data_IF_531428861145
#
_entry.id   IF_531428861145
#
_cell.length_a   1.000
_cell.length_b   1.000
_cell.length_c   1.000
_cell.angle_alpha   90.00
_cell.angle_beta   90.00
_cell.angle_gamma   90.00
#
_symmetry.space_group_name_H-M   'P 1'
#
loop_
_entity.id
_entity.type
_entity.pdbx_description
1 polymer ?
#
# COMPACT_ATOMS: atom_id res chain seq x y z
N UNK A 1 -8.04 10.47 43.88
CA UNK A 1 -7.30 10.18 42.57
C UNK A 1 -7.07 11.41 41.53
N UNK A 2 -5.95 11.69 41.22
CA UNK A 2 -5.34 12.78 41.07
C UNK A 2 -5.24 13.10 39.67
N UNK A 3 -6.02 14.84 39.65
CA UNK A 3 -6.50 14.95 38.53
C UNK A 3 -5.45 15.50 37.26
N UNK A 4 -4.27 15.84 37.43
CA UNK A 4 -2.66 15.83 37.28
C UNK A 4 -2.87 14.61 35.72
N UNK A 5 -2.70 13.19 36.27
CA UNK A 5 -2.42 12.52 35.45
C UNK A 5 -3.62 12.24 34.29
N UNK A 6 -4.24 12.39 34.45
CA UNK A 6 -5.50 12.86 33.02
C UNK A 6 -5.74 13.16 32.14
N UNK A 7 -4.67 14.41 32.35
CA UNK A 7 -4.60 15.51 31.45
C UNK A 7 -3.17 15.07 30.60
N UNK A 8 -2.13 14.37 31.02
CA UNK A 8 -1.45 14.05 30.10
C UNK A 8 -1.24 13.17 29.72
N UNK A 9 -2.37 11.96 29.95
CA UNK A 9 -2.39 11.07 28.99
C UNK A 9 -2.94 11.05 27.80
N UNK A 10 -3.85 12.05 27.67
CA UNK A 10 -5.06 12.44 26.92
C UNK A 10 -4.63 13.31 25.72
N UNK A 11 -3.59 14.07 26.43
CA UNK A 11 -2.23 15.27 25.20
C UNK A 11 -1.76 13.83 24.98
N UNK A 12 -0.91 13.12 25.34
CA UNK A 12 -0.07 11.70 24.21
C UNK A 12 -0.59 11.28 23.65
N UNK A 13 -1.94 10.73 23.44
CA UNK A 13 -2.50 9.97 22.58
C UNK A 13 -3.22 11.03 21.56
N UNK A 14 -3.58 12.36 22.03
CA UNK A 14 -4.18 12.91 21.05
C UNK A 14 -2.46 13.48 19.74
N UNK A 15 -1.48 13.67 20.77
CA UNK A 15 -0.45 13.76 19.94
C UNK A 15 0.53 12.85 19.08
N UNK A 16 0.09 11.43 19.11
CA UNK A 16 0.49 10.03 18.60
C UNK A 16 -0.74 9.99 17.50
N UNK A 17 -1.85 10.35 17.94
CA UNK A 17 -2.76 9.99 16.78
C UNK A 17 -2.48 11.17 15.48
N UNK A 18 -2.02 11.94 15.95
CA UNK A 18 -1.63 13.33 14.47
C UNK A 18 -0.20 12.92 14.17
N UNK A 19 0.32 12.83 14.74
CA UNK A 19 1.40 12.07 14.15
C UNK A 19 1.67 11.07 13.12
N UNK A 20 1.10 10.12 13.65
CA UNK A 20 0.76 8.37 12.77
C UNK A 20 -0.33 8.76 11.79
N UNK A 21 -1.45 9.89 11.94
CA UNK A 21 -2.26 10.22 11.25
C UNK A 21 -1.59 11.32 9.92
N UNK A 22 -0.46 11.84 10.11
CA UNK A 22 0.29 12.78 9.39
C UNK A 22 1.42 11.83 8.63
N UNK A 23 1.78 10.85 9.07
CA UNK A 23 2.93 10.15 8.61
C UNK A 23 2.00 9.02 7.35
N UNK A 24 0.41 8.64 7.47
CA UNK A 24 0.20 8.14 6.66
C UNK A 24 -0.27 8.95 5.79
N UNK A 25 -0.97 10.33 5.58
CA UNK A 25 -0.54 11.01 5.31
C UNK A 25 0.26 11.52 4.07
N UNK A 26 1.29 11.36 4.31
CA UNK A 26 2.93 11.78 3.70
C UNK A 26 3.20 10.60 2.56
N UNK A 27 2.72 9.40 3.30
CA UNK A 27 3.16 8.13 2.76
C UNK A 27 2.33 7.78 1.60
N UNK A 28 0.74 8.48 1.82
CA UNK A 28 -0.39 8.27 1.42
C UNK A 28 0.15 9.38 -0.12
N UNK A 29 1.01 10.35 0.16
CA UNK A 29 0.73 11.20 -0.92
C UNK A 29 2.31 10.92 -1.81
N UNK A 30 3.10 10.04 -0.88
CA UNK A 30 4.26 9.47 -2.21
C UNK A 30 3.64 8.27 -2.86
N UNK A 31 2.80 7.66 -2.17
CA UNK A 31 2.41 6.47 -3.37
C UNK A 31 1.47 6.89 -4.22
N UNK A 32 0.81 8.04 -4.38
CA UNK A 32 0.04 8.70 -5.02
C UNK A 32 0.80 9.52 -6.17
N UNK A 33 1.97 9.87 -5.80
CA UNK A 33 2.93 10.62 -6.69
C UNK A 33 3.32 9.78 -7.53
N UNK A 34 3.82 8.38 -7.23
CA UNK A 34 4.52 7.18 -7.55
C UNK A 34 3.74 6.98 -8.52
N UNK A 35 2.46 6.41 -7.91
CA UNK A 35 0.99 5.97 -8.93
C UNK A 35 1.15 6.79 -10.31
N UNK A 36 0.59 7.86 -9.79
CA UNK A 36 0.90 9.08 -11.08
C UNK A 36 1.72 8.52 -11.89
N UNK A 37 3.08 8.72 -11.88
CA UNK A 37 4.32 8.75 -12.69
C UNK A 37 4.63 7.27 -13.24
N UNK A 38 3.95 6.24 -12.82
CA UNK A 38 3.81 5.20 -13.34
C UNK A 38 3.06 5.15 -14.18
N UNK A 39 1.60 5.25 -13.96
CA UNK A 39 0.07 5.53 -15.27
C UNK A 39 1.00 6.83 -16.41
N UNK A 40 1.73 8.03 -16.04
CA UNK A 40 1.80 8.88 -17.45
C UNK A 40 2.84 8.76 -17.81
N UNK A 41 4.26 7.91 -17.41
CA UNK A 41 5.44 7.66 -18.07
C UNK A 41 5.87 6.03 -17.65
N UNK A 42 4.87 5.10 -17.64
CA UNK A 42 5.27 3.86 -17.43
C UNK A 42 6.71 3.47 -18.33
N UNK A 43 7.05 4.12 -19.08
CA UNK A 43 7.93 3.60 -19.92
C UNK A 43 9.74 4.37 -19.56
N UNK A 44 9.49 4.78 -18.87
CA UNK A 44 10.31 5.85 -18.32
C UNK A 44 10.93 4.44 -16.81
N UNK A 45 9.59 4.45 -16.30
CA UNK A 45 9.72 3.55 -15.36
C UNK A 45 10.12 2.00 -15.34
N UNK A 46 9.26 1.99 -16.51
CA UNK A 46 10.18 0.76 -17.22
C UNK A 46 11.51 0.40 -17.43
N UNK A 47 11.98 1.27 -17.83
CA UNK A 47 13.72 1.82 -18.15
C UNK A 47 14.46 1.56 -16.67
N UNK A 48 13.64 2.40 -15.61
CA UNK A 48 14.23 2.19 -14.15
C UNK A 48 14.43 0.55 -14.10
N UNK A 49 13.00 0.29 -14.32
CA UNK A 49 12.72 -1.27 -13.13
C UNK A 49 12.82 -2.35 -14.23
N UNK A 50 13.27 -2.49 -15.05
CA UNK A 50 12.29 -3.31 -16.47
C UNK A 50 12.91 -4.90 -16.11
N UNK A 51 13.53 -5.04 -15.22
CA UNK A 51 13.63 -6.21 -15.07
C UNK A 51 12.74 -6.75 -14.20
N UNK A 52 12.00 -5.99 -13.84
CA UNK A 52 10.53 -6.89 -12.98
C UNK A 52 9.05 -6.87 -13.90
N UNK A 53 9.08 -6.04 -15.35
CA UNK A 53 7.96 -6.09 -15.52
C UNK A 53 7.81 -7.03 -17.23
N UNK A 54 6.95 -7.83 -16.94
CA UNK A 54 7.01 -8.81 -18.06
C UNK A 54 5.06 -8.17 -19.42
N UNK A 55 5.21 -6.93 -19.10
CA UNK A 55 4.10 -6.19 -19.94
C UNK A 55 3.78 -4.68 -19.39
N UNK A 56 3.92 -3.75 -20.48
CA UNK A 56 3.01 -2.15 -19.76
C UNK A 56 2.19 -2.23 -19.46
N UNK A 57 0.97 -3.16 -20.18
CA UNK A 57 -0.27 -3.06 -19.78
C UNK A 57 -0.35 -3.51 -18.06
N UNK A 58 0.41 -4.38 -17.78
CA UNK A 58 0.63 -4.92 -16.19
C UNK A 58 0.94 -3.76 -14.85
N UNK A 59 2.24 -2.65 -15.46
CA UNK A 59 2.64 -1.90 -15.39
C UNK A 59 1.66 -0.77 -14.81
N UNK A 60 0.99 -0.08 -15.81
CA UNK A 60 -0.35 0.57 -15.88
C UNK A 60 -1.22 0.65 -15.03
N UNK A 61 -1.74 -0.92 -14.88
CA UNK A 61 -2.69 -1.27 -14.10
C UNK A 61 -2.41 -1.36 -12.58
N UNK A 62 -1.06 -1.66 -12.10
CA UNK A 62 -0.16 -1.90 -10.85
C UNK A 62 -0.44 -0.14 -10.56
N UNK A 63 0.02 0.85 -11.08
CA UNK A 63 0.04 2.33 -11.39
C UNK A 63 -1.21 3.06 -10.87
N UNK A 64 -2.63 2.29 -11.50
CA UNK A 64 -4.05 2.78 -10.98
C UNK A 64 -4.24 2.22 -9.62
N UNK A 65 -3.75 1.23 -9.06
CA UNK A 65 -3.67 0.49 -7.83
C UNK A 65 -3.35 1.74 -7.17
N UNK A 66 -1.79 1.97 -6.90
CA UNK A 66 -1.33 2.70 -6.33
C UNK A 66 -1.78 4.56 -6.26
N UNK A 67 -2.52 4.83 -7.44
CA UNK A 67 -3.30 5.90 -7.20
C UNK A 67 -4.15 5.79 -6.29
N UNK A 68 -5.40 4.62 -6.27
CA UNK A 68 -6.71 4.75 -5.32
C UNK A 68 -6.25 4.40 -4.20
N UNK A 69 -5.21 3.27 -3.77
CA UNK A 69 -4.58 3.09 -2.42
C UNK A 69 -4.12 4.65 -1.81
N UNK A 70 -2.98 5.23 -2.63
CA UNK A 70 -2.66 6.49 -2.42
C UNK A 70 -3.71 7.69 -1.75
N UNK A 71 -4.59 7.70 -2.86
CA UNK A 71 -5.68 8.70 -2.71
C UNK A 71 -6.96 8.53 -1.18
N UNK A 72 -6.58 7.02 -0.96
CA UNK A 72 -7.63 6.70 0.03
C UNK A 72 -6.44 6.91 1.10
N UNK A 73 -5.60 6.65 1.07
CA UNK A 73 -4.64 7.22 2.57
C UNK A 73 -4.42 8.68 2.51
N UNK A 74 -4.37 9.17 1.44
CA UNK A 74 -4.76 11.00 1.58
C UNK A 74 -5.69 11.21 2.53
N UNK A 75 -6.44 11.16 1.70
CA UNK A 75 -8.13 11.40 2.48
C UNK A 75 -7.82 11.17 3.99
N UNK A 76 -7.84 10.18 4.53
CA UNK A 76 -7.59 9.28 5.86
C UNK A 76 -7.21 9.80 6.47
N UNK A 77 -5.83 10.35 6.31
CA UNK A 77 -4.77 11.13 7.06
C UNK A 77 -4.96 12.23 7.38
N UNK A 78 -5.27 12.79 6.25
CA UNK A 78 -6.34 14.15 6.21
C UNK A 78 -7.11 14.24 7.07
N UNK A 79 -8.20 13.60 7.11
CA UNK A 79 -9.89 13.80 8.44
C UNK A 79 -8.96 12.97 9.36
N UNK A 80 -7.56 12.14 9.62
CA UNK A 80 -7.75 12.02 11.18
C UNK A 80 -6.80 13.46 11.77
N UNK A 81 -5.67 14.07 11.08
CA UNK A 81 -5.26 15.08 11.35
C UNK A 81 -6.54 16.20 11.71
N UNK A 82 -7.64 16.70 10.71
CA UNK A 82 -8.54 17.26 11.20
C UNK A 82 -9.19 17.26 12.06
N UNK A 83 -9.52 15.82 12.24
CA UNK A 83 -10.81 15.71 13.20
C UNK A 83 -9.97 15.42 14.76
N UNK A 84 -8.22 15.05 14.74
CA UNK A 84 -7.88 15.65 16.19
C UNK A 84 -7.64 17.21 16.17
N UNK A 85 -7.37 18.01 15.77
CA UNK A 85 -7.24 19.14 15.59
C UNK A 85 -8.72 19.70 16.35
N UNK A 86 -9.50 19.25 15.16
CA UNK A 86 -10.60 20.42 15.40
C UNK A 86 -11.89 19.73 16.48
N UNK A 87 -10.92 18.97 17.60
CA UNK A 87 -12.11 18.10 18.77
C UNK A 87 -13.35 17.45 18.03
N UNK A 88 -13.53 17.85 16.71
CA UNK A 88 -15.19 17.16 16.52
C UNK A 88 -15.39 15.51 16.35
N UNK A 89 -16.41 15.52 17.25
CA UNK A 89 -17.04 13.96 17.52
C UNK A 89 -17.68 13.48 16.34
N UNK A 90 -17.96 14.30 14.59
CA UNK A 90 -18.50 14.21 14.04
C UNK A 90 -16.92 13.42 12.65
N UNK A 91 -16.29 14.08 12.67
CA UNK A 91 -14.76 14.13 11.84
C UNK A 91 -14.37 12.44 12.55
N UNK A 92 -13.78 12.61 14.01
CA UNK A 92 -13.74 11.29 14.55
C UNK A 92 -14.13 10.06 14.08
N UNK A 93 -15.67 9.67 14.33
CA UNK A 93 -16.22 9.28 14.16
C UNK A 93 -16.34 8.87 12.44
N UNK A 94 -16.11 9.61 11.93
CA UNK A 94 -16.29 9.35 9.81
C UNK A 94 -14.95 8.54 9.89
N UNK A 95 -13.48 8.97 10.03
CA UNK A 95 -12.27 8.47 10.00
C UNK A 95 -12.55 7.02 11.41
N UNK A 96 -13.15 6.81 12.11
CA UNK A 96 -13.14 5.39 12.48
C UNK A 96 -13.99 4.83 11.82
N UNK A 97 -15.31 4.91 11.01
CA UNK A 97 -16.15 4.39 10.50
C UNK A 97 -15.51 4.11 8.84
N UNK A 98 -14.30 5.09 8.37
CA UNK A 98 -13.52 4.51 7.14
C UNK A 98 -12.79 3.73 7.81
N UNK A 99 -11.88 3.86 8.35
CA UNK A 99 -10.81 2.43 8.80
C UNK A 99 -11.81 1.38 9.38
N UNK A 100 -12.81 1.18 10.07
CA UNK A 100 -13.60 -0.40 10.03
C UNK A 100 -13.81 -0.87 8.81
N UNK A 101 -14.57 0.05 7.83
CA UNK A 101 -15.06 -0.59 6.56
C UNK A 101 -13.35 -0.99 6.22
N UNK A 102 -12.26 -0.37 6.13
CA UNK A 102 -11.11 -1.01 5.10
C UNK A 102 -10.62 -2.20 6.06
N UNK A 103 -10.86 -2.38 7.32
CA UNK A 103 -10.42 -3.78 8.17
C UNK A 103 -11.49 -4.55 8.15
N UNK A 104 -12.78 -4.71 7.50
CA UNK A 104 -13.80 -5.47 7.37
C UNK A 104 -13.33 -6.10 5.39
N UNK A 105 -13.20 -5.27 4.81
CA UNK A 105 -12.78 -5.35 3.08
C UNK A 105 -11.89 -6.35 3.31
N UNK A 106 -10.61 -5.86 4.52
CA UNK A 106 -9.19 -6.63 4.45
C UNK A 106 -9.13 -7.75 4.79
N UNK A 107 -10.28 -8.03 5.78
CA UNK A 107 -10.68 -9.76 5.88
C UNK A 107 -11.36 -10.29 5.07
N UNK A 108 -12.08 -9.72 4.31
CA UNK A 108 -12.59 -10.37 2.88
C UNK A 108 -11.67 -10.76 1.82
N UNK A 109 -11.42 -9.76 2.11
CA UNK A 109 -9.90 -10.18 0.98
C UNK A 109 -8.64 -11.15 1.58
N UNK A 110 -8.55 -11.25 3.03
CA UNK A 110 -7.82 -12.40 3.13
C UNK A 110 -8.63 -13.71 2.84
N UNK A 111 -9.91 -13.65 3.42
CA UNK A 111 -10.42 -14.83 3.11
C UNK A 111 -10.26 -15.26 1.89
N UNK A 112 -10.82 -14.04 0.60
CA UNK A 112 -10.98 -15.07 -0.64
C UNK A 112 -9.24 -15.07 -1.08
N UNK A 113 -8.28 -14.48 -0.57
CA UNK A 113 -7.02 -15.03 -1.28
C UNK A 113 -6.70 -16.40 -0.49
N UNK A 114 -7.12 -16.86 0.93
CA UNK A 114 -6.86 -17.82 1.27
C UNK A 114 -7.32 -19.09 0.84
N UNK A 115 -8.71 -18.83 0.47
CA UNK A 115 -9.64 -19.84 -0.31
C UNK A 115 -9.01 -19.99 -1.49
N UNK A 116 -8.70 -19.24 -2.52
CA UNK A 116 -7.92 -19.10 -4.04
C UNK A 116 -6.86 -19.10 -3.76
N UNK A 117 -5.91 -19.88 -2.99
CA UNK A 117 -4.71 -19.62 -3.21
C UNK A 117 -4.24 -21.20 -3.79
N UNK A 118 -4.88 -22.29 -3.82
CA UNK A 118 -4.60 -23.17 -4.96
C UNK A 118 -4.33 -22.84 -6.74
N UNK A 119 -5.53 -21.81 -6.75
CA UNK A 119 -5.92 -21.16 -7.86
C UNK A 119 -4.76 -20.31 -8.50
N UNK A 120 -3.86 -19.40 -7.44
CA UNK A 120 -3.25 -18.40 -7.53
C UNK A 120 -1.84 -19.37 -7.87
N UNK A 121 -1.35 -20.55 -6.50
CA UNK A 121 -0.25 -21.17 -6.99
C UNK A 121 -0.18 -22.10 -9.01
N UNK A 122 -1.47 -22.18 -9.31
CA UNK A 122 -1.25 -22.75 -10.75
C UNK A 122 -1.05 -21.42 -12.13
N UNK A 123 -1.76 -20.62 -11.38
CA UNK A 123 -1.36 -19.73 -12.47
C UNK A 123 -0.16 -18.72 -12.23
N UNK A 124 0.33 -18.46 -10.61
CA UNK A 124 1.64 -18.02 -10.67
C UNK A 124 2.69 -19.17 -11.64
N UNK A 125 2.77 -20.14 -11.34
CA UNK A 125 3.37 -21.54 -11.79
C UNK A 125 2.97 -21.55 -13.48
N UNK A 126 2.20 -21.26 -14.02
CA UNK A 126 2.05 -21.05 -15.50
C UNK A 126 2.41 -19.88 -15.57
N UNK A 127 2.73 -18.84 -15.41
CA UNK A 127 2.93 -17.57 -15.94
C UNK A 127 4.76 -17.41 -15.68
N UNK A 128 5.03 -17.83 -14.16
CA UNK A 128 6.59 -17.54 -13.91
C UNK A 128 7.62 -18.45 -14.57
N UNK A 129 7.14 -19.62 -14.55
CA UNK A 129 8.02 -20.85 -14.83
C UNK A 129 8.73 -20.38 -16.81
N UNK A 130 7.56 -19.91 -17.40
CA UNK A 130 8.44 -19.69 -18.67
C UNK A 130 8.99 -18.29 -18.80
N UNK A 131 8.56 -17.28 -17.91
CA UNK A 131 8.99 -15.94 -18.26
C UNK A 131 10.41 -16.18 -17.43
N UNK A 132 10.61 -17.13 -16.50
CA UNK A 132 12.39 -17.38 -15.93
C UNK A 132 12.91 -17.99 -16.72
N UNK A 133 12.41 -19.40 -17.34
CA UNK A 133 13.07 -20.20 -18.17
C UNK A 133 13.67 -18.95 -20.00
N UNK A 134 12.98 -17.98 -19.93
CA UNK A 134 13.28 -17.21 -20.98
C UNK A 134 14.04 -15.58 -20.91
N UNK A 135 13.96 -15.27 -19.92
CA UNK A 135 14.72 -14.46 -19.10
C UNK A 135 15.93 -14.11 -18.43
N UNK A 136 15.58 -15.77 -17.64
CA UNK A 136 16.92 -15.65 -16.75
C UNK A 136 17.98 -16.00 -17.21
N UNK A 137 19.09 -15.18 -16.59
CA UNK A 137 20.42 -14.90 -16.90
C UNK A 137 20.79 -14.56 -18.41
N UNK A 138 19.97 -13.76 -19.00
CA UNK A 138 19.80 -12.64 -19.86
C UNK A 138 19.11 -11.20 -19.34
N UNK A 139 18.65 -11.25 -18.28
CA UNK A 139 17.78 -9.74 -17.66
C UNK A 139 18.71 -9.62 -16.29
N UNK A 140 19.44 -8.87 -15.77
CA UNK A 140 20.48 -9.10 -14.74
C UNK A 140 19.34 -8.23 -13.79
N UNK A 141 18.21 -7.67 -14.08
CA UNK A 141 17.26 -7.87 -12.51
C UNK A 141 16.50 -8.75 -12.56
N UNK A 142 15.96 -9.24 -13.43
CA UNK A 142 15.31 -10.24 -13.25
C UNK A 142 16.03 -11.54 -12.50
N UNK A 143 16.92 -11.69 -12.91
CA UNK A 143 18.10 -12.72 -12.47
C UNK A 143 18.79 -12.71 -10.90
N UNK A 144 18.97 -11.35 -10.83
CA UNK A 144 19.23 -10.74 -9.50
C UNK A 144 17.77 -10.60 -8.45
N UNK A 145 16.74 -10.12 -8.52
CA UNK A 145 15.92 -10.46 -7.74
C UNK A 145 15.44 -12.20 -7.86
N UNK A 146 15.33 -12.42 -8.42
CA UNK A 146 15.16 -14.27 -8.35
C UNK A 146 16.16 -14.75 -7.12
N UNK A 147 17.28 -13.98 -7.48
CA UNK A 147 18.33 -14.94 -6.38
C UNK A 147 18.21 -14.93 -5.37
N UNK A 148 18.06 -13.04 -5.07
CA UNK A 148 17.47 -12.82 -4.06
C UNK A 148 16.53 -13.28 -2.94
N UNK A 149 15.16 -13.73 -4.01
CA UNK A 149 14.29 -14.44 -3.39
C UNK A 149 14.66 -15.94 -2.62
N UNK A 150 15.05 -16.68 -4.10
CA UNK A 150 15.50 -18.09 -3.49
C UNK A 150 16.62 -18.08 -2.45
N UNK A 151 16.99 -17.17 -2.19
CA UNK A 151 18.39 -17.40 -1.22
C UNK A 151 17.75 -16.94 0.19
N UNK A 152 16.33 -16.16 0.66
CA UNK A 152 15.99 -15.72 1.35
C UNK A 152 14.71 -16.79 2.06
N UNK A 153 14.28 -17.48 1.00
CA UNK A 153 13.20 -18.79 0.90
C UNK A 153 14.07 -20.18 1.44
#
# INVERSE_FOLDING_TARGET
>A
LSPGAKMGCFTFIKVMMILFNLAIFLGGGTLLGVGIWVTVDGKSFLDIFGALSSSVLQVVNVGYFLIVIGAILVVIGFLGCCGAQKESKCLLMMFFSVVLIIFIAEIAAAVVALVYTGLAETLLTATVTPLLKEKYGTEQGLTHIWNVTMAEV
#
